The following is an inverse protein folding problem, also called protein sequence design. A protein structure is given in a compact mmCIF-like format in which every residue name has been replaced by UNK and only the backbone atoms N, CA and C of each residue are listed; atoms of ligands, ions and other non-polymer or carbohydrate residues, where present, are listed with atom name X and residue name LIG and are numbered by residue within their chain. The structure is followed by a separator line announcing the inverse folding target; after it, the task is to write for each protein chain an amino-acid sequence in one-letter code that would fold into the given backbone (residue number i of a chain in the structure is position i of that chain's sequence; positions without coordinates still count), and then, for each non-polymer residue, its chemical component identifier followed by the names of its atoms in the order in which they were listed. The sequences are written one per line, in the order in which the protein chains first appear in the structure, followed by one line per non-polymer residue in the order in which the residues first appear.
data_IF_838200112672
#
_entry.id   IF_838200112672
#
_cell.length_a   1.000
_cell.length_b   1.000
_cell.length_c   1.000
_cell.angle_alpha   90.00
_cell.angle_beta   90.00
_cell.angle_gamma   90.00
#
_symmetry.space_group_name_H-M   'P 1'
#
loop_
_entity.id
_entity.type
_entity.pdbx_description
1 polymer ?
#
# COMPACT_ATOMS: atom_id res chain seq x y z
N UNK A 1 -2.52 7.71 17.51
CA UNK A 1 -0.99 6.78 17.57
C UNK A 1 -1.38 5.04 17.54
N UNK A 2 -2.48 5.01 18.34
CA UNK A 2 -2.94 3.93 18.22
C UNK A 2 -3.66 3.30 16.91
N UNK A 3 -3.79 3.57 16.07
CA UNK A 3 -4.75 3.51 14.99
C UNK A 3 -4.10 2.64 14.03
N UNK A 4 -2.66 3.03 14.17
CA UNK A 4 -1.44 2.73 12.65
C UNK A 4 -0.99 1.47 13.58
N UNK A 5 -1.15 1.43 15.18
CA UNK A 5 -0.22 -0.07 15.58
C UNK A 5 -0.94 -1.25 15.59
N UNK A 6 -2.33 -0.99 15.78
CA UNK A 6 -3.26 -1.85 15.90
C UNK A 6 -3.65 -2.75 14.50
N UNK A 7 -3.76 -1.91 13.40
CA UNK A 7 -4.49 -2.81 11.49
C UNK A 7 -3.05 -2.77 11.43
N UNK A 8 -3.21 -4.26 10.26
CA UNK A 8 -1.81 -4.45 9.31
C UNK A 8 -2.51 -3.58 7.94
N UNK A 9 -0.84 -3.32 7.66
CA UNK A 9 -1.31 -1.99 6.71
C UNK A 9 -1.73 -2.87 5.20
N UNK A 10 -1.91 -3.54 5.21
CA UNK A 10 -3.15 -4.43 3.98
C UNK A 10 -4.47 -4.64 4.48
N UNK A 11 -4.88 -3.77 5.47
CA UNK A 11 -6.14 -4.21 5.56
C UNK A 11 -7.06 -2.98 5.56
N UNK A 12 -6.39 -1.63 5.14
CA UNK A 12 -6.84 -0.24 4.78
C UNK A 12 -7.22 -0.71 3.57
N UNK A 13 -6.68 -1.48 2.94
CA UNK A 13 -7.24 -1.24 1.42
C UNK A 13 -7.99 -2.22 1.04
N UNK A 14 -8.51 -3.02 1.75
CA UNK A 14 -9.38 -4.55 2.20
C UNK A 14 -10.70 -3.71 2.40
N UNK A 15 -10.54 -3.04 3.69
CA UNK A 15 -11.49 -2.10 4.10
C UNK A 15 -12.02 -1.34 2.73
N UNK A 16 -11.25 -0.58 2.47
CA UNK A 16 -11.93 0.57 1.15
C UNK A 16 -12.05 -0.26 0.16
N UNK A 17 -11.75 -1.26 -0.30
CA UNK A 17 -12.42 -1.93 -1.61
C UNK A 17 -13.59 -2.37 -1.04
N UNK A 18 -13.77 -3.37 0.32
CA UNK A 18 -14.90 -3.58 0.69
C UNK A 18 -16.19 -3.63 0.55
N UNK A 19 -16.27 -1.18 0.76
CA UNK A 19 -16.78 -0.11 1.08
C UNK A 19 -17.49 -0.25 -0.57
N UNK A 20 -16.29 -0.26 -1.74
CA UNK A 20 -16.38 -0.09 -2.87
C UNK A 20 -17.28 -0.72 -3.48
N UNK A 21 -17.09 -2.39 -3.15
CA UNK A 21 -17.66 -3.56 -3.79
C UNK A 21 -19.30 -3.59 -3.28
N UNK A 22 -19.25 -2.95 -2.65
CA UNK A 22 -20.70 -2.82 -2.13
C UNK A 22 -21.58 -1.78 -3.29
N UNK A 23 -21.17 -1.23 -3.70
CA UNK A 23 -21.92 0.20 -4.26
C UNK A 23 -21.58 -1.08 -5.44
N UNK A 24 -21.47 -2.04 -6.20
CA UNK A 24 -21.72 -3.12 -7.35
C UNK A 24 -21.36 -1.73 -8.55
N UNK A 25 -20.58 -0.94 -9.00
CA UNK A 25 -20.20 -0.13 -10.09
C UNK A 25 -19.22 -1.04 -10.78
N UNK A 26 -19.35 -1.35 -12.15
CA UNK A 26 -18.26 -1.65 -13.15
C UNK A 26 -17.06 -1.21 -13.30
N UNK A 27 -16.51 -0.13 -11.98
CA UNK A 27 -15.87 0.89 -12.68
C UNK A 27 -13.96 0.30 -12.45
N UNK A 28 -13.67 -0.23 -13.41
CA UNK A 28 -12.25 -1.00 -14.20
C UNK A 28 -11.37 0.16 -13.44
N UNK A 29 -11.67 1.42 -13.21
CA UNK A 29 -10.29 2.24 -13.00
C UNK A 29 -10.63 1.89 -11.59
N UNK A 30 -11.23 2.58 -11.07
CA UNK A 30 -10.89 2.76 -9.30
C UNK A 30 -10.20 0.90 -8.95
N UNK A 31 -11.09 -0.07 -9.73
CA UNK A 31 -10.36 -1.53 -8.93
C UNK A 31 -9.05 -1.68 -9.58
N UNK A 32 -8.38 -1.16 -10.72
CA UNK A 32 -7.05 -0.81 -11.09
C UNK A 32 -6.16 -0.19 -9.88
N UNK A 33 -6.75 1.09 -9.70
CA UNK A 33 -5.75 1.89 -8.29
C UNK A 33 -6.15 0.51 -6.99
N UNK A 34 -6.90 0.15 -6.63
CA UNK A 34 -7.05 -0.88 -5.42
C UNK A 34 -6.14 -2.30 -5.59
N UNK A 35 -6.42 -2.36 -6.96
CA UNK A 35 -5.07 -3.44 -7.09
C UNK A 35 -3.50 -3.04 -6.85
N UNK A 36 -3.28 -1.96 -7.81
CA UNK A 36 -2.18 -1.50 -7.66
C UNK A 36 -1.81 -0.63 -6.07
N UNK A 37 -2.78 0.18 -5.25
CA UNK A 37 -2.52 0.02 -4.37
C UNK A 37 -1.84 -1.57 -3.05
N UNK A 38 -2.87 -2.43 -3.40
CA UNK A 38 -2.54 -3.47 -2.86
C UNK A 38 -1.26 -4.25 -3.08
N UNK A 39 -0.81 -3.84 -4.33
CA UNK A 39 0.37 -5.41 -5.00
C UNK A 39 1.46 -4.29 -4.34
N UNK A 40 1.48 -2.58 -4.37
CA UNK A 40 2.29 -1.90 -3.76
C UNK A 40 2.44 -2.25 -2.25
N UNK A 41 1.65 -2.20 -1.26
CA UNK A 41 2.04 -2.34 -0.54
C UNK A 41 2.59 -3.71 0.29
N UNK A 42 1.53 -4.91 -0.41
CA UNK A 42 2.47 -6.51 -0.70
C UNK A 42 4.27 -6.47 -0.70
N UNK A 43 4.90 -5.85 -1.71
CA UNK A 43 5.85 -5.84 -2.49
C UNK A 43 6.84 -4.63 -1.54
N UNK A 44 6.13 -3.82 -0.90
CA UNK A 44 7.19 -2.34 -0.10
C UNK A 44 7.76 -3.67 0.42
N UNK A 45 7.86 -4.37 1.62
CA UNK A 45 8.76 -5.03 2.63
C UNK A 45 10.06 -5.79 1.40
N UNK A 46 9.47 -6.65 0.67
CA UNK A 46 10.31 -7.17 -0.55
C UNK A 46 11.50 -6.11 -1.11
N UNK A 47 11.04 -4.79 -1.70
CA UNK A 47 11.56 -3.88 -2.07
C UNK A 47 12.79 -3.42 -0.80
N UNK A 48 12.25 -2.89 0.43
CA UNK A 48 13.01 -2.51 1.41
C UNK A 48 14.12 -3.78 1.94
N UNK A 49 13.73 -4.97 1.74
CA UNK A 49 14.94 -5.94 2.31
C UNK A 49 15.71 -6.25 1.06
N UNK A 50 15.38 -5.57 -0.61
CA UNK A 50 16.37 -5.90 -1.52
C UNK A 50 17.42 -4.46 -1.78
N UNK A 51 16.78 -3.58 -1.49
CA UNK A 51 17.38 -2.52 -1.05
C UNK A 51 19.05 -2.54 -0.14
N UNK A 52 18.16 -3.00 1.40
CA UNK A 52 19.15 -3.58 2.29
C UNK A 52 20.55 -4.40 1.97
N UNK A 53 20.25 -5.49 1.64
CA UNK A 53 21.09 -6.58 1.04
C UNK A 53 22.06 -5.84 0.31
N UNK A 54 21.61 -5.03 -0.68
CA UNK A 54 22.13 -4.47 -1.89
C UNK A 54 23.44 -3.55 -1.01
N UNK A 55 22.69 -2.61 -0.12
CA UNK A 55 23.80 -1.77 0.69
C UNK A 55 24.60 -2.79 1.25
N UNK A 56 23.83 -3.91 2.29
CA UNK A 56 24.85 -4.72 3.13
C UNK A 56 26.54 -5.36 2.18
N UNK A 57 25.93 -5.43 1.01
CA UNK A 57 26.77 -6.03 0.34
C UNK A 57 27.94 -5.50 -0.08
N UNK A 58 27.65 -4.13 -0.22
CA UNK A 58 28.67 -3.24 -1.16
C UNK A 58 29.01 -2.47 0.76
N UNK A 59 28.88 -2.47 1.38
CA UNK A 59 29.30 -2.46 2.56
C UNK A 59 30.43 -3.75 2.82
N UNK A 60 30.30 -4.85 2.75
CA UNK A 60 31.04 -6.43 2.69
C UNK A 60 32.27 -6.15 2.27
N UNK A 61 31.90 -5.27 0.93
CA UNK A 61 33.07 -5.19 -0.08
C UNK A 61 34.04 -3.86 -0.06
N UNK A 62 33.73 -3.37 0.83
CA UNK A 62 34.34 -1.84 1.49
C UNK A 62 34.28 -0.75 0.67
N UNK A 63 32.92 -0.82 0.00
CA UNK A 63 32.54 0.23 -1.15
C UNK A 63 31.81 1.75 -0.60
N UNK A 64 31.50 1.50 0.65
CA UNK A 64 30.57 2.44 1.98
C UNK A 64 31.80 3.06 2.57
N UNK A 65 33.29 3.29 3.20
CA UNK A 65 33.88 3.40 3.69
C UNK A 65 33.88 5.00 3.35
N UNK A 66 33.66 5.80 4.32
CA UNK A 66 33.71 7.08 4.67
C UNK A 66 33.05 8.26 3.06
N UNK A 67 31.70 7.77 3.10
CA UNK A 67 31.45 8.41 2.28
C UNK A 67 30.62 9.35 2.98
N UNK A 68 30.73 10.86 2.35
CA UNK A 68 29.66 12.39 2.83
C UNK A 68 28.13 11.82 2.61
N UNK A 69 27.46 13.01 2.87
CA UNK A 69 25.75 12.37 2.55
C UNK A 69 25.41 12.74 0.87
N UNK A 70 26.23 13.34 0.72
CA UNK A 70 26.13 13.87 -1.16
C UNK A 70 26.71 12.43 -1.60
N UNK A 71 27.41 12.06 -1.30
CA UNK A 71 28.12 10.92 -1.57
C UNK A 71 27.58 9.51 -1.70
N UNK A 72 27.05 8.99 -0.53
CA UNK A 72 25.46 8.38 -0.55
C UNK A 72 24.59 8.47 -1.25
N UNK A 73 23.61 9.74 -1.50
CA UNK A 73 22.88 10.05 -2.33
C UNK A 73 22.96 9.71 -3.59
N UNK A 74 24.35 10.07 -4.14
CA UNK A 74 25.13 10.15 -5.83
C UNK A 74 24.99 8.28 -5.96
N UNK A 75 25.63 7.47 -5.03
CA UNK A 75 25.34 6.20 -5.12
C UNK A 75 24.38 5.43 -5.02
N UNK A 76 23.27 5.86 -4.20
CA UNK A 76 22.04 5.25 -4.33
C UNK A 76 21.66 5.93 -6.24
N UNK A 77 21.91 6.93 -6.41
CA UNK A 77 20.93 6.85 -7.49
C UNK A 77 22.00 6.37 -8.62
N UNK A 78 22.93 5.87 -8.67
CA UNK A 78 24.07 5.00 -9.31
C UNK A 78 23.42 3.52 -9.73
N UNK A 79 23.11 3.17 -8.63
CA UNK A 79 22.65 1.50 -8.33
C UNK A 79 21.23 1.53 -8.49
N UNK A 80 20.22 2.65 -8.35
CA UNK A 80 18.53 2.66 -8.41
C UNK A 80 18.11 1.74 -9.90
N UNK A 81 18.73 2.57 -11.05
CA UNK A 81 18.54 1.82 -12.61
C UNK A 81 18.49 0.17 -11.78
N UNK A 82 19.47 -0.04 -11.78
CA UNK A 82 20.04 -1.74 -11.62
C UNK A 82 18.33 -2.42 -10.85
N UNK A 83 18.15 -2.28 -9.61
CA UNK A 83 16.91 -2.11 -8.99
C UNK A 83 15.72 -1.93 -9.90
N UNK A 84 15.48 -0.95 -10.69
CA UNK A 84 14.24 -0.65 -11.41
C UNK A 84 13.97 -1.81 -12.22
N UNK A 85 15.44 -1.89 -13.37
CA UNK A 85 15.12 -3.23 -13.97
C UNK A 85 14.87 -4.44 -13.23
N UNK A 86 15.31 -5.03 -12.23
CA UNK A 86 14.85 -5.84 -11.08
C UNK A 86 13.21 -5.88 -10.67
N UNK A 87 12.91 -4.85 -10.34
CA UNK A 87 11.51 -4.36 -10.33
C UNK A 87 10.43 -4.48 -11.65
N UNK A 88 11.26 -4.12 -12.32
CA UNK A 88 10.73 -4.26 -13.80
C UNK A 88 9.94 -5.68 -14.62
N UNK A 89 11.17 -6.28 -14.38
CA UNK A 89 10.86 -7.71 -14.49
C UNK A 89 10.17 -8.77 -13.87
N UNK A 90 10.35 -8.29 -12.47
CA UNK A 90 9.40 -9.03 -11.65
C UNK A 90 7.91 -8.57 -11.94
N UNK A 91 7.99 -7.18 -12.26
CA UNK A 91 6.69 -6.94 -12.53
C UNK A 91 5.32 -7.77 -13.83
N UNK A 92 6.58 -7.57 -14.65
CA UNK A 92 6.22 -8.53 -16.44
C UNK A 92 5.70 -9.87 -15.38
N UNK A 93 6.48 -10.67 -14.72
CA UNK A 93 6.24 -11.81 -14.67
C UNK A 93 5.29 -12.01 -13.45
N UNK A 94 4.81 -11.38 -12.47
CA UNK A 94 3.92 -10.84 -12.10
C UNK A 94 2.39 -11.00 -12.99
N UNK A 95 2.08 -9.84 -13.54
CA UNK A 95 1.60 -9.40 -14.46
C UNK A 95 0.87 -10.77 -15.16
N UNK A 96 2.26 -11.31 -15.96
CA UNK A 96 2.01 -12.95 -16.93
C UNK A 96 1.34 -14.04 -15.88
N UNK A 97 1.36 -14.24 -14.75
CA UNK A 97 1.29 -14.95 -13.78
C UNK A 97 -0.46 -14.75 -13.18
N UNK A 98 -1.07 -13.49 -13.02
CA UNK A 98 -2.26 -12.92 -12.73
C UNK A 98 -2.98 -13.15 -13.97
N UNK A 99 -2.34 -12.68 -15.26
CA UNK A 99 -3.57 -13.28 -16.75
C UNK A 99 -3.35 -14.97 -16.81
N UNK A 100 -2.59 -15.76 -16.62
CA UNK A 100 -2.71 -17.25 -16.57
C UNK A 100 -3.83 -17.41 -15.27
N UNK A 101 -3.75 -16.58 -14.14
CA UNK A 101 -5.04 -17.00 -13.31
C UNK A 101 -6.66 -16.73 -13.59
N UNK A 102 -6.46 -15.91 -14.62
CA UNK A 102 -7.75 -15.03 -15.66
C UNK A 102 -8.23 -13.76 -15.23
N UNK A 103 -7.25 -12.93 -14.44
CA UNK A 103 -7.34 -11.79 -13.81
C UNK A 103 -7.89 -11.03 -14.86
N UNK A 104 -8.96 -10.48 -15.07
CA UNK A 104 -9.14 -9.36 -15.79
C UNK A 104 -10.40 -9.88 -17.07
N UNK A 105 -10.80 -10.98 -16.71
CA UNK A 105 -12.11 -11.47 -17.10
C UNK A 105 -13.50 -11.40 -16.81
N UNK A 106 -13.26 -10.74 -15.38
CA UNK A 106 -14.49 -10.38 -14.45
C UNK A 106 -14.70 -9.11 -14.18
N UNK A 107 -15.56 -8.27 -14.28
CA UNK A 107 -16.23 -7.17 -13.45
C UNK A 107 -17.36 -7.15 -13.19
N UNK A 108 -17.95 -6.36 -12.18
CA UNK A 108 -16.96 -6.12 -10.78
C UNK A 108 -16.16 -7.08 -10.31
N UNK A 109 -15.13 -7.19 -9.83
CA UNK A 109 -14.70 -8.19 -8.77
C UNK A 109 -14.35 -8.16 -7.15
N UNK A 110 -15.04 -9.54 -6.69
CA UNK A 110 -15.33 -10.10 -5.52
C UNK A 110 -14.08 -9.71 -4.70
N UNK A 111 -13.99 -9.65 -3.04
CA UNK A 111 -12.82 -9.71 -2.73
C UNK A 111 -13.16 -10.67 -1.95
N UNK A 112 -12.12 -11.87 -1.43
CA UNK A 112 -11.64 -12.94 -0.89
C UNK A 112 -12.18 -12.84 0.50
N UNK A 113 -11.84 -11.59 1.24
CA UNK A 113 -12.14 -11.33 2.50
C UNK A 113 -12.72 -9.69 3.00
N UNK A 114 -14.34 -10.10 2.42
CA UNK A 114 -14.79 -8.59 2.61
C UNK A 114 -15.07 -8.15 4.31
N UNK A 115 -14.76 -6.77 4.29
CA UNK A 115 -15.24 -6.52 5.96
C UNK A 115 -16.31 -5.67 6.30
N UNK A 116 -17.36 -6.55 7.11
CA UNK A 116 -18.67 -6.19 7.04
C UNK A 116 -19.35 -5.06 7.75
N UNK A 117 -19.51 -3.95 6.99
CA UNK A 117 -20.35 -2.73 7.51
C UNK A 117 -21.36 -2.84 8.12
N UNK A 118 -21.67 -2.76 9.36
CA UNK A 118 -22.98 -3.13 10.14
C UNK A 118 -23.39 -1.61 10.28
N UNK A 119 -25.17 -1.48 10.09
CA UNK A 119 -25.24 0.12 10.68
C UNK A 119 -25.06 0.39 12.05
N UNK A 120 -24.55 -0.16 12.76
CA UNK A 120 -24.34 0.25 14.31
C UNK A 120 -22.70 1.04 14.36
N UNK A 121 -21.92 0.63 13.29
CA UNK A 121 -20.75 1.34 13.13
C UNK A 121 -20.76 2.60 12.15
N UNK A 122 -22.01 3.33 11.65
CA UNK A 122 -22.54 4.40 10.59
C UNK A 122 -22.67 4.93 12.03
N UNK A 123 -23.55 4.58 13.00
CA UNK A 123 -24.04 5.49 14.11
C UNK A 123 -22.56 5.59 15.40
N UNK A 124 -21.83 5.12 14.75
CA UNK A 124 -20.84 5.49 16.13
C UNK A 124 -19.80 6.46 15.42
N UNK A 125 -20.05 6.31 13.78
CA UNK A 125 -18.94 7.29 13.30
C UNK A 125 -19.92 8.79 14.05
N UNK A 126 -20.85 8.87 13.11
CA UNK A 126 -21.76 10.20 13.63
C UNK A 126 -21.44 10.67 14.75
N UNK A 127 -22.18 9.81 16.14
CA UNK A 127 -21.93 10.18 17.06
C UNK A 127 -20.56 10.72 17.42
N UNK A 128 -19.71 9.99 17.21
CA UNK A 128 -18.11 10.53 17.59
C UNK A 128 -17.82 11.93 17.23
N UNK A 129 -18.65 12.02 15.70
CA UNK A 129 -18.25 13.27 14.69
C UNK A 129 -19.22 14.34 15.63
N UNK A 130 -20.57 14.45 16.16
CA UNK A 130 -21.28 15.20 16.92
C UNK A 130 -20.79 15.64 18.16
N UNK A 131 -19.84 14.82 19.10
CA UNK A 131 -19.64 14.78 20.39
C UNK A 131 -18.45 16.19 20.22
N UNK A 132 -17.49 15.17 19.02
CA UNK A 132 -16.12 16.75 18.94
C UNK A 132 -16.84 17.77 18.17
N UNK A 133 -18.21 17.87 17.59
CA UNK A 133 -18.20 19.29 17.38
C UNK A 133 -19.26 20.09 17.87
N UNK A 134 -19.76 19.29 19.33
CA UNK A 134 -20.45 20.29 20.51
C UNK A 134 -18.98 20.49 20.99
N UNK A 135 -18.06 19.78 21.50
CA UNK A 135 -17.23 20.21 22.14
C UNK A 135 -16.61 21.49 22.06
N UNK A 136 -15.89 21.61 20.33
CA UNK A 136 -15.53 22.37 19.44
C UNK A 136 -16.12 23.75 19.72
N UNK A 137 -17.72 23.69 19.86
CA UNK A 137 -18.42 24.76 19.82
C UNK A 137 -18.43 25.85 21.12
N UNK A 138 -18.52 24.68 22.30
CA UNK A 138 -18.51 25.06 23.53
C UNK A 138 -17.16 25.89 23.95
N UNK A 139 -15.77 25.06 23.40
CA UNK A 139 -14.57 25.97 23.67
C UNK A 139 -14.62 26.96 22.80
N UNK A 140 -15.20 27.33 22.07
CA UNK A 140 -14.91 28.58 20.74
C UNK A 140 -15.86 29.30 21.63
N UNK A 141 -16.46 29.56 22.62
CA UNK A 141 -17.62 30.61 22.70
C UNK A 141 -16.82 30.54 24.30
#
# INVERSE_FOLDING_TARGET
MFFFESIQNQDIVIIARSIWVRLNKPWKWVEDFFLFLGMTLRFYPTFQSNWQLLRNTRKSLGLEADLSYLGQVKIAAKEMPGLLIHQLRRADDIAMAMKLRGYGKQFPRGVTYPTIFNAVHLIQIILISSIYWVIHTIATI
#
